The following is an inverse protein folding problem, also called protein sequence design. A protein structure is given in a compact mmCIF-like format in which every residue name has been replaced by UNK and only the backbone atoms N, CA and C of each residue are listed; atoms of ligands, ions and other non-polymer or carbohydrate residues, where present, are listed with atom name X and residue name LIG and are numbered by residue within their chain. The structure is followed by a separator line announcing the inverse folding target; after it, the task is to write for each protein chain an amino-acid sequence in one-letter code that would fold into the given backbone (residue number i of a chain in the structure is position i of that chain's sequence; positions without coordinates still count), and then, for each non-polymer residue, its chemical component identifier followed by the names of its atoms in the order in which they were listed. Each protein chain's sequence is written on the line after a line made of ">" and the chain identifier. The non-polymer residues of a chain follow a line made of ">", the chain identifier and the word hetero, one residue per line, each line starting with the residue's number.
data_IF_333892594658
#
_entry.id   IF_333892594658
#
_cell.length_a   1.000
_cell.length_b   1.000
_cell.length_c   1.000
_cell.angle_alpha   90.00
_cell.angle_beta   90.00
_cell.angle_gamma   90.00
#
_symmetry.space_group_name_H-M   'P 1'
#
loop_
_entity.id
_entity.type
_entity.pdbx_description
1 polymer ?
#
# COMPACT_ATOMS: atom_id res chain seq x y z
N UNK A 1 53.57 -53.49 10.35
CA UNK A 1 53.50 -52.16 10.51
C UNK A 1 53.20 -51.19 9.83
N UNK A 2 52.20 -50.22 10.24
CA UNK A 2 50.77 -49.57 9.77
C UNK A 2 51.43 -48.55 9.46
N UNK A 3 50.93 -47.74 8.15
CA UNK A 3 51.15 -46.37 8.08
C UNK A 3 50.17 -45.32 8.61
N UNK A 4 50.50 -44.60 9.68
CA UNK A 4 49.33 -43.68 10.20
C UNK A 4 49.00 -42.95 9.23
N UNK A 5 47.31 -43.27 9.21
CA UNK A 5 46.49 -41.99 8.39
C UNK A 5 46.60 -40.22 9.27
N UNK A 6 47.14 -39.68 8.25
CA UNK A 6 47.03 -37.82 8.65
C UNK A 6 45.94 -37.19 7.95
N UNK A 7 45.20 -37.24 7.97
CA UNK A 7 43.55 -36.41 7.34
C UNK A 7 44.30 -34.52 8.62
N UNK A 8 44.16 -33.52 8.41
CA UNK A 8 42.74 -32.83 8.56
C UNK A 8 42.66 -31.95 7.47
N UNK A 9 41.13 -31.80 7.38
CA UNK A 9 40.39 -30.72 6.26
C UNK A 9 41.16 -29.59 5.55
N UNK A 10 40.62 -29.66 4.49
CA UNK A 10 40.88 -27.98 3.63
C UNK A 10 40.08 -27.02 4.32
N UNK A 11 40.94 -26.52 5.03
CA UNK A 11 40.65 -25.01 4.91
C UNK A 11 40.42 -23.85 3.61
N UNK A 12 39.16 -24.48 3.22
CA UNK A 12 38.74 -23.64 1.92
C UNK A 12 38.02 -22.40 2.79
N UNK A 13 38.43 -21.34 2.83
CA UNK A 13 38.18 -20.00 3.20
C UNK A 13 37.02 -19.45 1.94
N UNK A 14 36.22 -19.66 2.05
CA UNK A 14 34.67 -19.48 1.11
C UNK A 14 35.36 -18.01 1.16
N UNK A 15 35.92 -17.19 0.26
CA UNK A 15 35.81 -15.68 -0.33
C UNK A 15 33.85 -15.78 -0.32
N UNK A 16 33.10 -15.19 0.37
CA UNK A 16 31.88 -15.06 0.32
C UNK A 16 31.90 -14.61 -1.43
N UNK A 17 30.81 -15.06 -2.42
CA UNK A 17 30.56 -14.59 -3.38
C UNK A 17 30.20 -12.87 -3.60
N UNK A 18 31.38 -12.12 -3.79
CA UNK A 18 30.95 -10.74 -4.27
C UNK A 18 29.49 -10.82 -4.90
N UNK A 19 28.27 -9.84 -4.34
CA UNK A 19 27.36 -9.47 -5.09
C UNK A 19 26.85 -10.62 -6.09
N UNK A 20 26.13 -11.81 -6.20
CA UNK A 20 25.71 -12.45 -7.37
C UNK A 20 24.28 -11.38 -7.34
N UNK A 21 24.70 -10.03 -8.09
CA UNK A 21 23.50 -9.51 -9.10
C UNK A 21 22.74 -10.52 -9.37
N UNK A 22 21.84 -11.08 -8.94
CA UNK A 22 20.85 -11.82 -9.40
C UNK A 22 19.29 -11.78 -10.54
N UNK A 23 19.94 -12.01 -11.77
CA UNK A 23 18.82 -11.61 -12.99
C UNK A 23 17.80 -12.37 -12.67
N UNK A 24 16.71 -11.80 -11.93
CA UNK A 24 15.69 -12.85 -11.64
C UNK A 24 14.30 -11.84 -11.68
N UNK A 25 12.93 -12.84 -11.69
CA UNK A 25 11.96 -11.88 -11.40
C UNK A 25 11.46 -11.37 -10.23
N UNK A 26 10.34 -10.26 -10.38
CA UNK A 26 10.76 -9.36 -8.80
C UNK A 26 9.72 -10.11 -7.96
N UNK A 27 9.73 -10.23 -6.97
CA UNK A 27 9.14 -11.33 -5.84
C UNK A 27 8.69 -9.66 -4.97
N UNK A 28 7.49 -10.52 -4.27
CA UNK A 28 6.66 -9.83 -3.48
C UNK A 28 7.34 -9.78 -2.09
N UNK A 29 7.58 -9.05 -1.05
CA UNK A 29 8.46 -9.10 -0.20
C UNK A 29 7.32 -8.63 0.78
N UNK A 30 6.31 -7.49 0.49
CA UNK A 30 4.87 -7.49 0.85
C UNK A 30 4.13 -7.07 0.05
N UNK A 31 3.03 -7.73 -0.14
CA UNK A 31 1.87 -7.35 -0.94
C UNK A 31 0.82 -6.05 -0.95
N UNK A 32 0.23 -5.33 -1.32
CA UNK A 32 -0.46 -4.90 -1.11
C UNK A 32 -1.51 -5.12 0.60
N UNK A 33 -2.46 -4.71 0.73
CA UNK A 33 -3.18 -5.02 1.54
C UNK A 33 -4.76 -4.10 1.88
N UNK A 34 -5.58 -4.90 2.02
CA UNK A 34 -7.09 -3.77 2.19
C UNK A 34 -7.26 -2.83 2.87
N UNK A 35 -7.80 -1.82 2.92
CA UNK A 35 -8.30 -1.00 3.83
C UNK A 35 -9.33 -0.40 4.38
N UNK A 36 -9.46 0.01 5.36
CA UNK A 36 -11.60 0.60 5.25
C UNK A 36 -11.21 2.43 5.58
N UNK A 37 -11.19 3.06 5.36
CA UNK A 37 -10.96 4.77 4.95
C UNK A 37 -12.17 5.24 5.15
N UNK A 38 -12.59 6.47 5.48
CA UNK A 38 -13.47 7.47 5.80
C UNK A 38 -13.46 8.69 4.47
N UNK A 39 -14.79 8.68 4.24
CA UNK A 39 -14.15 9.87 3.40
C UNK A 39 -13.35 11.34 3.77
N UNK A 40 -12.37 12.14 2.90
CA UNK A 40 -11.95 13.43 4.03
C UNK A 40 -10.44 12.70 4.18
N UNK A 41 -10.41 10.70 3.91
CA UNK A 41 -8.78 10.65 4.84
C UNK A 41 -8.21 10.45 3.93
N UNK A 42 -6.53 10.29 4.40
CA UNK A 42 -5.81 10.03 3.37
C UNK A 42 -5.50 8.22 3.43
N UNK A 43 -4.83 7.51 2.36
CA UNK A 43 -4.88 5.93 2.33
C UNK A 43 -3.71 6.27 1.10
N UNK A 44 -2.88 5.43 1.70
CA UNK A 44 -1.42 4.79 1.16
C UNK A 44 -1.65 2.77 1.05
N UNK A 45 -1.61 2.92 -0.29
CA UNK A 45 -0.98 1.75 -1.25
C UNK A 45 -0.07 1.01 -1.13
N UNK A 46 0.50 0.34 -0.46
CA UNK A 46 2.25 0.55 -0.66
C UNK A 46 2.17 -1.31 -1.06
N UNK A 47 3.97 -1.72 -1.84
CA UNK A 47 4.06 -2.98 -1.98
C UNK A 47 5.97 -2.94 -1.69
N UNK A 48 6.45 -3.83 -1.02
CA UNK A 48 7.75 -4.23 -0.79
C UNK A 48 8.32 -5.05 -2.21
N UNK A 49 9.03 -5.21 -3.06
CA UNK A 49 9.85 -6.05 -3.71
C UNK A 49 11.40 -6.22 -3.73
N UNK A 50 11.74 -7.59 -4.26
CA UNK A 50 13.40 -7.88 -3.86
C UNK A 50 13.91 -6.76 -4.97
N UNK A 51 14.74 -6.21 -4.45
CA UNK A 51 15.47 -5.38 -5.03
C UNK A 51 16.25 -5.77 -6.27
N UNK A 52 16.04 -5.65 -7.95
CA UNK A 52 16.47 -6.30 -8.82
C UNK A 52 17.58 -5.14 -9.54
N UNK A 53 18.53 -5.40 -10.39
CA UNK A 53 19.87 -4.76 -11.10
C UNK A 53 18.85 -4.00 -12.05
N UNK A 54 17.61 -3.99 -12.38
CA UNK A 54 17.21 -3.12 -13.47
C UNK A 54 15.52 -2.68 -12.64
N UNK A 55 15.08 -1.16 -13.27
CA UNK A 55 14.05 -0.82 -12.41
C UNK A 55 13.40 -1.22 -13.20
N UNK A 56 12.05 -1.77 -12.72
CA UNK A 56 10.74 -2.11 -13.13
C UNK A 56 9.87 -1.53 -13.48
N UNK A 57 9.12 -1.54 -14.16
CA UNK A 57 7.84 -0.96 -15.04
C UNK A 57 6.57 -1.13 -13.71
N UNK A 58 6.30 0.08 -13.42
CA UNK A 58 4.81 0.02 -12.67
C UNK A 58 3.41 -0.05 -13.11
N UNK A 59 3.03 -0.92 -13.09
CA UNK A 59 1.22 -0.08 -13.65
C UNK A 59 -0.03 0.00 -12.54
N UNK A 60 -0.64 0.73 -12.40
CA UNK A 60 -1.57 1.16 -11.12
C UNK A 60 -3.18 0.82 -12.31
N UNK A 61 -3.76 0.19 -11.68
CA UNK A 61 -5.49 0.24 -11.72
C UNK A 61 -6.53 0.32 -10.81
N UNK A 62 -7.51 0.56 -10.85
CA UNK A 62 -9.10 0.68 -10.32
C UNK A 62 -9.68 -0.01 -10.69
N UNK A 63 -10.23 -1.15 -10.19
CA UNK A 63 -11.52 -1.88 -11.25
C UNK A 63 -10.74 -1.76 -12.66
N UNK A 64 -9.98 -2.54 -12.91
CA UNK A 64 -9.52 -2.79 -13.92
C UNK A 64 -9.13 -2.13 -14.96
N UNK A 65 -9.52 -0.33 -14.79
CA UNK A 65 -9.16 0.81 -15.51
C UNK A 65 -7.35 1.14 -14.72
N UNK A 66 -6.53 1.82 -15.70
CA UNK A 66 -5.40 2.18 -15.52
C UNK A 66 -5.58 3.31 -15.09
N UNK A 67 -4.85 3.55 -14.12
CA UNK A 67 -4.55 4.65 -13.11
C UNK A 67 -3.50 5.92 -13.98
N UNK A 68 -3.73 6.76 -13.55
CA UNK A 68 -2.69 7.90 -13.75
C UNK A 68 -3.03 9.10 -12.87
N UNK A 69 -1.62 9.73 -12.59
CA UNK A 69 -1.51 10.52 -11.35
C UNK A 69 -1.95 11.80 -11.84
N UNK A 70 -2.95 12.40 -10.60
CA UNK A 70 -3.29 13.43 -10.66
C UNK A 70 -3.29 14.15 -9.14
N UNK A 71 -4.25 15.50 -9.07
CA UNK A 71 -4.39 16.05 -7.79
C UNK A 71 -4.06 15.32 -6.63
N UNK A 72 -4.88 14.32 -6.37
CA UNK A 72 -5.34 13.50 -5.68
C UNK A 72 -4.80 12.15 -5.54
N UNK A 73 -3.73 11.70 -6.30
CA UNK A 73 -3.60 10.48 -6.51
C UNK A 73 -2.17 10.72 -7.02
N UNK A 74 -1.29 10.30 -6.66
CA UNK A 74 0.53 10.08 -6.64
C UNK A 74 0.94 9.16 -5.81
N UNK A 75 1.80 8.61 -7.22
CA UNK A 75 2.35 7.36 -7.33
C UNK A 75 4.06 7.69 -6.93
N UNK A 76 4.52 6.71 -5.91
CA UNK A 76 5.85 7.49 -5.72
C UNK A 76 6.69 5.41 -5.76
N UNK A 77 7.62 5.37 -6.43
CA UNK A 77 8.92 4.47 -6.05
C UNK A 77 10.03 4.64 -6.01
N UNK A 78 10.42 4.14 -5.30
CA UNK A 78 11.38 3.68 -5.04
C UNK A 78 12.63 2.68 -5.20
N UNK A 79 14.11 1.80 -4.65
CA UNK A 79 14.37 0.64 -5.00
C UNK A 79 14.22 -0.31 -4.38
N UNK A 80 13.07 -0.40 -3.83
CA UNK A 80 12.11 -1.80 -3.20
C UNK A 80 11.07 -1.85 -2.41
N UNK A 81 10.43 -0.40 -2.83
CA UNK A 81 9.34 0.19 -2.13
C UNK A 81 8.35 0.78 -2.85
N UNK A 82 7.00 0.50 -3.56
CA UNK A 82 6.81 1.57 -4.75
C UNK A 82 4.97 1.48 -3.44
N UNK A 83 4.27 2.58 -4.39
CA UNK A 83 3.23 2.63 -3.73
C UNK A 83 2.23 3.92 -4.85
N UNK A 84 0.86 4.08 -3.98
CA UNK A 84 -0.06 4.46 -4.69
C UNK A 84 -0.22 5.59 -3.53
N UNK A 85 -0.52 6.64 -3.40
CA UNK A 85 -1.28 7.54 -2.45
C UNK A 85 -2.52 8.56 -2.53
N UNK A 86 -3.72 8.36 -2.22
CA UNK A 86 -4.67 8.89 -1.94
C UNK A 86 -4.66 9.76 -1.37
N UNK A 87 -5.01 11.60 -1.53
CA UNK A 87 -4.62 12.04 -0.30
C UNK A 87 -6.08 12.77 0.16
N UNK A 88 -7.02 12.66 -0.51
CA UNK A 88 -8.30 12.73 -0.04
C UNK A 88 -9.19 12.15 -0.47
N UNK A 89 -9.93 10.89 0.32
CA UNK A 89 -11.18 10.22 -0.17
C UNK A 89 -12.52 10.67 -0.37
N UNK A 90 -12.88 10.11 -1.96
CA UNK A 90 -14.30 10.33 -2.35
C UNK A 90 -14.89 9.27 -2.36
N UNK A 91 -16.57 9.16 -2.08
CA UNK A 91 -17.27 7.81 -2.45
C UNK A 91 -16.62 7.61 -3.79
N UNK A 92 -16.24 7.99 -5.03
CA UNK A 92 -15.99 7.64 -6.06
C UNK A 92 -14.61 6.42 -5.69
N UNK A 93 -13.36 6.86 -4.77
CA UNK A 93 -12.34 5.90 -4.66
C UNK A 93 -12.52 4.71 -3.76
N UNK A 94 -13.53 4.30 -3.83
CA UNK A 94 -13.96 2.85 -3.17
C UNK A 94 -13.40 1.89 -4.78
N UNK A 95 -13.34 0.31 -4.14
CA UNK A 95 -12.60 -0.53 -5.40
C UNK A 95 -11.95 -1.03 -5.39
N UNK A 96 -11.16 -1.78 -6.28
CA UNK A 96 -9.92 -3.07 -5.95
C UNK A 96 -8.94 -2.13 -6.44
N UNK A 97 -7.95 -2.01 -6.18
CA UNK A 97 -6.99 -1.27 -6.67
C UNK A 97 -6.12 -2.87 -7.01
N UNK A 98 -5.06 -2.91 -7.85
CA UNK A 98 -4.19 -3.66 -8.71
C UNK A 98 -3.08 -3.12 -8.95
N UNK A 99 -1.86 -3.20 -8.78
CA UNK A 99 -0.41 -2.99 -9.13
C UNK A 99 0.02 -4.23 -9.82
N UNK A 100 0.74 -4.19 -11.06
CA UNK A 100 1.17 -4.89 -11.59
C UNK A 100 2.75 -4.41 -12.40
N UNK A 101 4.23 -5.36 -11.84
CA UNK A 101 5.15 -4.65 -11.70
C UNK A 101 5.75 -5.76 -12.95
N UNK A 102 7.10 -4.88 -13.96
CA UNK A 102 7.53 -6.12 -14.85
C UNK A 102 8.95 -5.17 -15.07
N UNK A 103 9.67 -6.44 -14.87
CA UNK A 103 10.87 -6.25 -15.22
C UNK A 103 11.42 -6.95 -16.57
N UNK A 104 12.73 -7.54 -17.03
CA UNK A 104 13.33 -7.56 -18.07
C UNK A 104 13.28 -9.41 -17.92
N UNK A 105 13.09 -9.94 -17.14
CA UNK A 105 12.69 -11.01 -16.57
C UNK A 105 11.63 -11.96 -16.06
N UNK A 106 10.53 -11.05 -16.03
CA UNK A 106 9.14 -11.46 -15.49
C UNK A 106 7.96 -10.42 -15.22
N UNK A 107 6.77 -10.78 -14.45
CA UNK A 107 5.79 -10.05 -14.19
C UNK A 107 5.34 -10.24 -12.86
N UNK A 108 4.99 -9.53 -11.71
CA UNK A 108 4.60 -10.22 -10.27
C UNK A 108 3.25 -8.93 -10.90
N UNK A 109 1.89 -9.47 -9.94
CA UNK A 109 1.00 -8.42 -9.79
C UNK A 109 0.05 -8.89 -8.43
N UNK A 110 -0.40 -7.91 -7.94
CA UNK A 110 -0.98 -7.88 -6.40
C UNK A 110 -2.28 -7.51 -6.15
N UNK A 111 -3.81 -7.18 -5.60
CA UNK A 111 -4.57 -6.53 -5.68
C UNK A 111 -4.88 -6.54 -4.08
N UNK A 112 -5.55 -5.31 -4.16
CA UNK A 112 -6.20 -5.25 -2.23
C UNK A 112 -7.32 -4.25 -3.00
N UNK A 113 -8.46 -4.48 -2.00
CA UNK A 113 -9.61 -3.48 -1.81
C UNK A 113 -9.74 -2.50 -0.78
N UNK A 114 -10.00 -1.01 -1.29
CA UNK A 114 -10.70 0.37 -0.15
C UNK A 114 -11.87 0.08 -0.43
N UNK A 115 -12.09 0.00 0.96
CA UNK A 115 -13.68 0.10 1.69
C UNK A 115 -13.60 1.26 1.57
N UNK A 116 -14.93 1.93 2.04
CA UNK A 116 -15.39 3.32 2.49
C UNK A 116 -16.26 2.88 3.69
N UNK A 117 -15.75 3.84 5.05
CA UNK A 117 -16.48 3.57 6.15
C UNK A 117 -17.52 4.84 6.36
N UNK A 118 -18.76 4.06 6.25
CA UNK A 118 -20.00 4.98 6.06
C UNK A 118 -20.51 5.63 7.36
N UNK A 119 -19.87 5.29 8.15
CA UNK A 119 -20.59 5.57 10.03
C UNK A 119 -20.06 6.70 10.48
N UNK A 120 -19.84 8.07 9.54
CA UNK A 120 -19.65 9.06 10.03
C UNK A 120 -20.27 10.58 10.08
N UNK A 121 -21.52 10.27 8.96
CA UNK A 121 -22.17 11.57 8.88
C UNK A 121 -23.42 12.04 9.48
N UNK A 122 -23.95 10.46 10.17
CA UNK A 122 -25.07 10.53 11.07
C UNK A 122 -24.52 10.86 12.17
N UNK A 123 -24.25 10.76 12.65
CA UNK A 123 -23.40 11.62 14.17
C UNK A 123 -23.88 13.05 14.25
N UNK A 124 -23.49 13.57 13.54
CA UNK A 124 -22.91 15.35 13.31
C UNK A 124 -24.22 16.02 13.14
N UNK A 125 -25.23 15.41 12.36
CA UNK A 125 -26.62 15.25 12.43
C UNK A 125 -27.47 16.22 13.44
N UNK A 126 -27.81 14.90 14.26
CA UNK A 126 -28.08 14.36 15.57
C UNK A 126 -27.68 15.85 16.39
N UNK A 127 -26.22 15.94 16.70
CA UNK A 127 -25.93 17.10 17.38
C UNK A 127 -26.45 18.30 17.14
N UNK A 128 -26.28 18.76 16.05
CA UNK A 128 -26.83 20.24 15.23
C UNK A 128 -28.48 20.11 15.61
N UNK A 129 -28.86 19.33 15.40
CA UNK A 129 -30.34 18.91 15.65
C UNK A 129 -31.08 19.61 16.96
N UNK A 130 -30.46 18.72 17.78
CA UNK A 130 -30.83 18.78 19.39
C UNK A 130 -30.38 20.16 19.88
N UNK A 131 -29.22 20.87 19.67
CA UNK A 131 -28.95 22.08 20.11
C UNK A 131 -29.79 23.19 19.21
N UNK A 132 -30.62 23.10 18.33
CA UNK A 132 -31.34 23.97 17.35
C UNK A 132 -32.42 23.60 18.33
N UNK A 133 -32.93 22.86 18.47
CA UNK A 133 -34.14 22.17 19.22
C UNK A 133 -34.25 23.43 20.72
N UNK A 134 -33.12 23.24 21.34
CA UNK A 134 -32.93 23.46 22.65
C UNK A 134 -32.81 25.32 22.77
N UNK A 135 -32.31 25.60 21.76
CA UNK A 135 -32.19 26.90 21.20
C UNK A 135 -33.52 27.34 20.95
N UNK A 136 -34.29 27.03 20.37
CA UNK A 136 -35.65 26.90 19.98
C UNK A 136 -36.43 27.18 21.54
N UNK A 137 -36.12 26.36 22.41
CA UNK A 137 -37.30 26.11 23.70
C UNK A 137 -36.48 27.05 24.42
N UNK A 138 -35.65 28.14 24.57
CA UNK A 138 -35.02 28.58 25.20
C UNK A 138 -35.61 30.12 25.14
N UNK A 139 -35.71 30.44 23.74
CA UNK A 139 -35.96 31.51 23.23
C UNK A 139 -37.35 31.72 23.80
N UNK A 140 -38.38 30.42 23.29
CA UNK A 140 -40.03 30.03 23.86
C UNK A 140 -40.12 30.84 25.11
N UNK A 141 -39.66 30.10 25.85
CA UNK A 141 -39.77 30.52 27.67
C UNK A 141 -39.56 31.51 28.40
N UNK A 142 -38.47 32.69 27.05
CA UNK A 142 -38.14 34.13 27.35
C UNK A 142 -38.66 35.17 26.70
N UNK A 143 -39.73 34.71 26.14
CA UNK A 143 -41.26 35.92 25.71
C UNK A 143 -42.31 35.52 26.65
N UNK A 144 -42.68 34.74 27.53
CA UNK A 144 -43.41 34.30 28.60
C UNK A 144 -44.00 35.03 29.62
#
# INVERSE_FOLDING_TARGET
>A
MRPLEMAPRATAQAVPPRHTTAYHPPKFVKSLQSQLAKIGESVVFQIEITSSTTAPTLSWFKNDKMLTGDKNISMFSDATKHGLKIANVTSDDGGVYKVVIKNDFGQLSCSATLALDEDTEEYEIEEEEEEEEEEEEEEEEEDE
#
